data_IF_238044889813
#
_entry.id   IF_238044889813
#
_cell.length_a   1.000
_cell.length_b   1.000
_cell.length_c   1.000
_cell.angle_alpha   90.00
_cell.angle_beta   90.00
_cell.angle_gamma   90.00
#
_symmetry.space_group_name_H-M   'P 1'
#
loop_
_entity.id
_entity.type
_entity.pdbx_description
1 polymer ?
#
# COMPACT_ATOMS: atom_id res chain seq x y z
N UNK A 1 -62.47 -28.57 -7.69
CA UNK A 1 -61.45 -27.41 -7.92
C UNK A 1 -60.26 -27.66 -7.33
N UNK A 2 -59.05 -28.06 -7.55
CA UNK A 2 -58.15 -27.71 -6.83
C UNK A 2 -57.18 -26.06 -7.23
N UNK A 3 -57.04 -25.40 -6.19
CA UNK A 3 -56.28 -24.31 -5.82
C UNK A 3 -55.20 -24.89 -5.45
N UNK A 4 -53.88 -24.65 -6.96
CA UNK A 4 -53.03 -24.76 -6.62
C UNK A 4 -52.22 -23.18 -6.54
N UNK A 5 -51.53 -23.03 -5.09
CA UNK A 5 -50.69 -22.22 -3.75
C UNK A 5 -49.35 -22.40 -4.65
N UNK A 6 -48.61 -21.28 -5.40
CA UNK A 6 -47.49 -21.36 -6.02
C UNK A 6 -47.18 -20.33 -4.77
N UNK A 7 -46.30 -21.16 -4.09
CA UNK A 7 -45.35 -20.37 -2.95
C UNK A 7 -43.83 -20.02 -3.75
N UNK A 8 -44.30 -18.30 -4.09
CA UNK A 8 -42.91 -18.02 -4.53
C UNK A 8 -41.90 -17.76 -3.70
N UNK A 9 -40.53 -18.60 -3.35
CA UNK A 9 -39.89 -18.33 -2.67
C UNK A 9 -38.86 -17.22 -3.17
N UNK A 10 -38.58 -15.88 -2.40
CA UNK A 10 -37.89 -14.81 -3.03
C UNK A 10 -36.23 -15.35 -2.42
N UNK A 11 -35.53 -15.57 -3.14
CA UNK A 11 -34.08 -16.35 -2.30
C UNK A 11 -33.32 -14.92 -2.31
N UNK A 12 -33.66 -14.13 -1.44
CA UNK A 12 -32.20 -13.02 -1.06
C UNK A 12 -30.99 -13.41 -0.94
N UNK A 13 -30.55 -13.23 -2.49
CA UNK A 13 -28.69 -13.32 -2.66
C UNK A 13 -28.13 -11.77 -1.82
N UNK A 14 -27.70 -12.07 -0.97
CA UNK A 14 -27.20 -11.01 0.19
C UNK A 14 -25.26 -11.44 -0.45
N UNK A 15 -25.42 -10.09 -1.47
CA UNK A 15 -24.14 -9.63 -2.10
C UNK A 15 -23.33 -9.06 -0.93
N UNK A 16 -22.61 -9.77 -0.11
CA UNK A 16 -21.67 -9.18 0.83
C UNK A 16 -20.14 -8.75 -0.02
N UNK A 17 -20.56 -7.37 0.06
CA UNK A 17 -19.59 -6.92 -0.98
C UNK A 17 -17.92 -7.30 0.18
N UNK A 18 -17.25 -7.90 -0.22
CA UNK A 18 -15.75 -8.04 0.61
C UNK A 18 -15.01 -6.78 0.19
N UNK A 19 -14.98 -6.00 0.98
CA UNK A 19 -14.26 -4.78 0.95
C UNK A 19 -13.23 -5.19 1.17
N UNK A 20 -12.28 -5.13 0.05
CA UNK A 20 -10.85 -5.08 0.17
C UNK A 20 -10.37 -4.52 0.84
N UNK A 21 -9.86 -4.76 2.26
CA UNK A 21 -8.55 -3.93 2.79
C UNK A 21 -7.52 -3.54 2.11
N UNK A 22 -7.17 -2.29 1.84
CA UNK A 22 -5.77 -1.69 1.59
C UNK A 22 -5.05 -2.80 1.73
N UNK A 23 -3.99 -3.23 1.15
CA UNK A 23 -3.43 -4.03 1.41
C UNK A 23 -2.18 -3.33 1.92
N UNK A 24 -1.32 -3.22 3.03
CA UNK A 24 -0.46 -2.80 3.87
C UNK A 24 1.10 -3.29 3.05
N UNK A 25 1.84 -2.47 2.93
CA UNK A 25 3.65 -2.70 2.56
C UNK A 25 3.51 -3.56 3.08
N UNK A 26 3.62 -4.55 4.43
CA UNK A 26 4.30 -5.78 4.97
C UNK A 26 3.58 -6.75 4.32
N UNK A 27 2.07 -6.72 3.70
CA UNK A 27 1.62 -7.70 3.08
C UNK A 27 1.52 -7.78 1.58
N UNK A 28 2.17 -7.22 1.29
CA UNK A 28 2.49 -6.75 -0.81
C UNK A 28 3.89 -7.38 -0.48
N UNK A 29 4.67 -7.82 0.38
CA UNK A 29 6.40 -8.24 0.26
C UNK A 29 6.26 -9.41 0.90
N UNK A 30 5.12 -9.87 1.98
CA UNK A 30 5.18 -11.20 2.53
C UNK A 30 4.39 -12.14 0.95
N UNK A 31 3.35 -11.56 0.20
CA UNK A 31 2.92 -12.18 -1.36
C UNK A 31 3.91 -12.43 -1.97
N UNK A 32 5.37 -11.45 -1.48
CA UNK A 32 6.43 -11.69 -2.69
C UNK A 32 7.52 -12.60 -2.26
N UNK A 33 7.16 -13.23 -1.67
CA UNK A 33 8.18 -14.83 -0.91
C UNK A 33 9.22 -13.54 0.14
N UNK A 34 9.11 -12.35 0.69
CA UNK A 34 9.72 -11.74 1.85
C UNK A 34 9.26 -12.21 3.25
N UNK A 35 10.50 -12.71 3.85
CA UNK A 35 10.05 -12.71 5.52
C UNK A 35 10.03 -11.43 6.35
N UNK A 36 9.56 -11.57 7.57
CA UNK A 36 10.09 -10.37 8.57
C UNK A 36 11.03 -10.35 8.98
N UNK A 37 12.78 -11.15 8.74
CA UNK A 37 13.93 -10.71 8.64
C UNK A 37 14.31 -10.05 7.47
N UNK A 38 13.88 -9.92 6.18
CA UNK A 38 14.30 -9.63 5.00
C UNK A 38 14.12 -7.54 5.68
N UNK A 39 13.26 -7.48 6.44
CA UNK A 39 13.23 -5.88 7.21
C UNK A 39 14.18 -5.97 8.44
N UNK A 40 13.55 -6.61 8.93
CA UNK A 40 14.07 -6.62 10.45
C UNK A 40 15.02 -7.22 11.07
N UNK A 41 16.19 -6.70 11.09
CA UNK A 41 17.40 -7.67 11.01
C UNK A 41 17.62 -8.16 12.97
N UNK A 42 17.11 -7.67 14.09
CA UNK A 42 17.38 -7.53 15.30
C UNK A 42 15.53 -7.74 16.08
N UNK A 43 16.09 -8.57 16.66
CA UNK A 43 14.99 -8.70 18.07
C UNK A 43 15.09 -8.56 19.43
N UNK A 44 14.10 -7.94 19.86
CA UNK A 44 13.06 -7.26 19.30
C UNK A 44 13.03 -6.59 18.01
N UNK A 45 12.05 -6.56 16.91
CA UNK A 45 12.14 -6.05 15.77
C UNK A 45 12.02 -4.11 15.81
N UNK A 46 13.18 -3.86 15.06
CA UNK A 46 13.32 -1.90 14.92
C UNK A 46 12.89 -1.82 14.11
N UNK A 47 12.60 -0.48 14.14
CA UNK A 47 12.17 0.49 12.74
C UNK A 47 13.18 -0.18 11.44
N UNK A 48 12.47 0.00 10.22
CA UNK A 48 13.60 -0.26 9.45
C UNK A 48 14.06 1.01 8.83
N UNK A 49 14.79 1.41 8.52
CA UNK A 49 15.25 3.15 7.47
C UNK A 49 15.63 2.92 6.35
N UNK A 50 15.41 3.94 5.44
CA UNK A 50 16.17 3.59 3.84
C UNK A 50 16.97 2.89 3.88
N UNK A 51 18.66 2.63 4.46
CA UNK A 51 18.90 2.15 3.84
C UNK A 51 18.40 0.72 3.71
N UNK A 52 17.50 -0.21 4.76
CA UNK A 52 17.12 -1.43 4.96
C UNK A 52 16.43 -1.72 3.73
N UNK A 53 15.97 -0.49 3.36
CA UNK A 53 14.45 -0.38 1.94
C UNK A 53 15.10 -0.26 0.80
N UNK A 54 16.46 0.26 0.42
CA UNK A 54 17.74 0.38 -0.62
C UNK A 54 18.26 -1.22 -0.73
N UNK A 55 18.28 -1.83 0.01
CA UNK A 55 18.98 -2.94 -0.06
C UNK A 55 18.50 -3.93 -1.56
N UNK A 56 16.80 -3.89 -1.42
CA UNK A 56 16.32 -4.35 -2.60
C UNK A 56 16.20 -3.18 -3.72
N UNK A 57 15.35 -2.02 -3.16
CA UNK A 57 15.01 -0.92 -4.07
C UNK A 57 15.64 -0.34 -4.92
N UNK A 58 17.37 -0.09 -4.18
CA UNK A 58 18.56 0.38 -4.99
C UNK A 58 18.98 1.59 -4.72
N UNK A 59 18.46 2.86 -5.36
CA UNK A 59 18.25 4.22 -5.11
C UNK A 59 17.58 5.04 -5.59
N UNK A 60 17.85 6.29 -5.17
CA UNK A 60 16.10 7.33 -5.35
C UNK A 60 16.15 7.47 -6.99
N UNK A 61 17.07 7.65 -7.64
CA UNK A 61 17.15 7.66 -9.28
C UNK A 61 16.28 6.62 -9.71
N UNK A 62 16.63 5.11 -8.96
CA UNK A 62 15.79 3.82 -9.68
C UNK A 62 14.51 4.16 -9.53
N UNK A 63 14.11 4.59 -8.30
CA UNK A 63 12.94 4.68 -8.39
C UNK A 63 12.06 5.95 -8.66
N UNK A 64 12.70 7.21 -8.95
CA UNK A 64 12.35 8.32 -9.76
C UNK A 64 12.09 7.95 -10.58
N UNK A 65 12.69 7.13 -11.71
CA UNK A 65 13.26 6.54 -12.63
C UNK A 65 11.30 5.62 -12.92
N UNK A 66 11.08 5.16 -12.21
CA UNK A 66 9.86 4.07 -12.08
C UNK A 66 8.58 4.74 -11.68
N UNK A 67 8.58 5.59 -10.88
CA UNK A 67 7.79 6.65 -10.81
C UNK A 67 7.64 7.80 -11.92
N UNK A 68 8.25 8.29 -12.64
CA UNK A 68 8.25 9.67 -13.13
C UNK A 68 7.10 9.15 -14.47
N UNK A 69 5.96 9.75 -13.87
CA UNK A 69 4.43 8.92 -14.97
C UNK A 69 3.46 10.18 -14.61
N UNK A 70 4.07 11.01 -13.66
CA UNK A 70 2.94 12.16 -13.50
C UNK A 70 3.59 13.09 -13.17
N UNK A 71 3.16 14.57 -13.53
CA UNK A 71 3.90 15.94 -13.50
C UNK A 71 4.66 15.94 -12.44
N UNK A 72 4.35 15.62 -11.27
CA UNK A 72 5.25 15.36 -9.84
C UNK A 72 5.90 14.18 -9.83
N UNK A 73 7.63 14.33 -9.47
CA UNK A 73 7.73 12.53 -9.46
C UNK A 73 8.03 12.42 -7.22
N UNK A 74 7.32 12.15 -7.26
CA UNK A 74 7.73 11.88 -5.87
C UNK A 74 8.92 11.28 -4.81
N UNK A 75 9.79 10.60 -5.92
CA UNK A 75 10.98 10.51 -5.45
C UNK A 75 12.11 10.77 -6.14
N UNK A 76 12.08 12.30 -6.78
CA UNK A 76 12.72 13.13 -7.24
C UNK A 76 12.29 14.69 -7.31
N UNK A 77 12.16 15.27 -6.20
CA UNK A 77 11.30 16.18 -5.63
C UNK A 77 12.13 16.54 -4.88
N UNK A 78 11.72 18.45 -4.45
CA UNK A 78 12.48 19.12 -3.65
C UNK A 78 12.88 19.04 -2.49
N UNK A 79 12.31 17.86 -1.40
CA UNK A 79 12.30 17.19 -0.44
C UNK A 79 13.37 16.34 0.10
N UNK A 80 14.28 16.32 -1.43
CA UNK A 80 15.73 15.55 -1.38
C UNK A 80 15.76 14.44 -0.10
N UNK A 81 15.61 12.94 -1.23
CA UNK A 81 16.25 11.54 -0.14
C UNK A 81 15.25 11.63 1.40
N UNK A 82 13.57 11.93 0.81
CA UNK A 82 13.05 12.13 2.42
C UNK A 82 12.86 10.86 2.41
N UNK A 83 13.47 9.84 4.06
CA UNK A 83 13.13 8.87 4.84
C UNK A 83 11.82 7.73 4.45
N UNK A 84 12.28 6.71 3.81
CA UNK A 84 10.88 6.08 2.77
C UNK A 84 9.75 5.91 3.83
N UNK A 85 9.80 6.23 5.23
CA UNK A 85 9.39 5.55 6.48
C UNK A 85 8.32 6.90 6.49
N UNK A 86 8.48 8.14 5.92
CA UNK A 86 7.82 9.64 5.79
C UNK A 86 6.64 9.08 4.93
N UNK A 87 6.19 8.05 4.04
CA UNK A 87 5.16 7.95 3.38
C UNK A 87 4.56 6.46 3.75
N UNK A 88 5.81 5.48 3.20
CA UNK A 88 5.75 4.22 3.03
C UNK A 88 6.02 3.58 4.52
N UNK A 89 4.72 2.69 5.07
CA UNK A 89 4.79 2.13 6.39
C UNK A 89 4.66 0.86 6.20
N UNK A 90 5.43 0.37 7.06
CA UNK A 90 5.11 -1.40 6.69
C UNK A 90 4.22 -2.03 7.42
N UNK A 91 3.33 -1.35 8.53
CA UNK A 91 2.53 -1.72 9.33
C UNK A 91 1.70 -1.15 9.38
N UNK A 92 1.22 0.22 8.78
CA UNK A 92 0.14 1.25 9.06
C UNK A 92 -0.40 1.54 7.25
N UNK A 93 -1.42 2.18 7.50
CA UNK A 93 -1.41 2.92 6.08
C UNK A 93 -0.51 3.80 5.44
N UNK A 94 -0.36 4.15 4.68
CA UNK A 94 0.82 4.66 4.02
C UNK A 94 -0.13 6.09 3.85
N UNK A 95 0.49 7.27 4.19
CA UNK A 95 0.73 8.28 4.05
C UNK A 95 1.55 9.11 2.61
N UNK A 96 1.09 10.58 2.04
CA UNK A 96 1.76 11.16 0.86
C UNK A 96 2.18 12.50 2.12
N UNK A 97 3.16 12.43 2.65
CA UNK A 97 4.09 13.61 2.95
C UNK A 97 3.83 14.75 2.04
N UNK A 98 3.55 14.80 1.41
CA UNK A 98 3.55 16.16 0.41
C UNK A 98 2.29 16.94 1.14
N UNK A 99 1.06 15.76 1.59
CA UNK A 99 -0.08 16.70 2.04
C UNK A 99 -0.41 17.53 2.93
N UNK A 100 1.22 17.41 3.77
CA UNK A 100 1.38 18.10 5.06
C UNK A 100 1.36 20.13 4.07
N UNK A 101 1.85 20.23 2.76
CA UNK A 101 1.90 21.45 2.03
C UNK A 101 0.80 21.50 1.36
N UNK A 102 0.59 20.54 0.62
CA UNK A 102 0.11 20.62 -1.03
C UNK A 102 -1.25 19.79 -0.93
N UNK A 103 -1.60 19.88 -1.44
CA UNK A 103 -2.89 18.50 -1.90
C UNK A 103 -3.13 17.91 -3.61
N UNK A 104 -2.64 17.28 -3.76
CA UNK A 104 -2.52 15.98 -4.92
C UNK A 104 -3.26 15.05 -4.71
N UNK A 105 -3.94 15.60 -5.43
CA UNK A 105 -5.37 13.88 -5.57
C UNK A 105 -4.58 12.81 -6.53
N UNK A 106 -4.02 12.95 -7.69
CA UNK A 106 -2.85 12.14 -8.33
C UNK A 106 -2.55 11.08 -8.01
N UNK A 107 -1.38 11.40 -6.62
CA UNK A 107 -0.16 10.76 -6.33
C UNK A 107 -1.23 9.81 -5.00
N UNK A 108 -0.70 8.36 -5.77
CA UNK A 108 -0.98 7.64 -4.26
C UNK A 108 0.02 6.82 -4.15
N UNK A 109 0.85 6.61 -2.71
CA UNK A 109 1.81 5.61 -2.06
C UNK A 109 0.79 4.32 -1.72
N UNK A 110 1.88 3.47 -2.41
CA UNK A 110 1.34 2.17 -2.42
C UNK A 110 1.47 1.32 -1.14
#
# INVERSE_FOLDING_TARGET
MKKLLLVVSLALVSVQGAWAADKMLVDRHVERGLKCESCHTTMPPKAVNTDGCLKCHVSYEKLAARTDKNDINPHDSHLENLDCGACHHGHKKPVLACDECHEFTNIKVP
#
